data_IF_774111589155
#
_entry.id   IF_774111589155
#
_cell.length_a   1.000
_cell.length_b   1.000
_cell.length_c   1.000
_cell.angle_alpha   90.00
_cell.angle_beta   90.00
_cell.angle_gamma   90.00
#
_symmetry.space_group_name_H-M   'P 1'
#
loop_
_entity.id
_entity.type
_entity.pdbx_description
1 polymer ?
#
# COMPACT_ATOMS: atom_id res chain seq x y z
N UNK A 1 -47.85 31.06 23.31
CA UNK A 1 -46.96 30.51 21.81
C UNK A 1 -45.33 30.30 22.06
N UNK A 2 -44.64 29.33 22.29
CA UNK A 2 -43.39 29.01 22.24
C UNK A 2 -42.65 29.02 20.64
N UNK A 3 -42.29 29.72 20.08
CA UNK A 3 -41.25 29.89 18.42
C UNK A 3 -39.96 28.59 18.39
N UNK A 4 -39.54 27.39 18.17
CA UNK A 4 -38.91 26.96 18.02
C UNK A 4 -38.40 27.23 16.68
N UNK A 5 -36.94 28.04 16.95
CA UNK A 5 -36.13 28.11 15.83
C UNK A 5 -35.71 26.72 15.26
N UNK A 6 -35.46 26.42 13.86
CA UNK A 6 -34.89 24.88 13.33
C UNK A 6 -33.64 25.83 12.76
N UNK A 7 -32.68 25.00 13.27
CA UNK A 7 -31.25 24.44 13.17
C UNK A 7 -31.17 24.13 11.66
N UNK A 8 -30.94 24.57 10.57
CA UNK A 8 -30.05 24.25 9.53
C UNK A 8 -29.17 23.58 9.33
N UNK A 9 -28.53 22.57 9.53
CA UNK A 9 -27.46 21.32 9.73
C UNK A 9 -27.12 21.37 8.04
N UNK A 10 -26.10 22.71 7.60
CA UNK A 10 -25.78 22.77 6.49
C UNK A 10 -24.94 21.65 6.19
N UNK A 11 -24.70 20.34 5.18
CA UNK A 11 -24.01 19.55 4.92
C UNK A 11 -22.95 20.21 4.35
N UNK A 12 -21.75 20.22 4.86
CA UNK A 12 -20.45 20.45 3.64
C UNK A 12 -20.08 19.00 3.00
N UNK A 13 -20.73 19.78 1.75
CA UNK A 13 -19.93 18.57 0.69
C UNK A 13 -18.00 18.99 1.08
N UNK A 14 -17.24 18.28 1.16
CA UNK A 14 -16.05 18.14 1.35
C UNK A 14 -15.69 18.19 -0.23
N UNK A 15 -15.22 19.26 -1.05
CA UNK A 15 -14.86 19.09 -2.24
C UNK A 15 -13.61 17.96 -2.57
N UNK A 16 -13.59 17.32 -2.96
CA UNK A 16 -12.38 16.31 -3.18
C UNK A 16 -11.44 16.97 -3.86
N UNK A 17 -10.14 17.31 -2.81
CA UNK A 17 -9.30 17.95 -3.90
C UNK A 17 -8.78 16.91 -4.88
N UNK A 18 -8.27 17.59 -6.23
CA UNK A 18 -7.89 17.38 -6.93
C UNK A 18 -6.62 16.57 -6.57
N UNK A 19 -6.39 15.11 -6.74
CA UNK A 19 -5.03 14.55 -6.13
C UNK A 19 -3.93 14.07 -7.71
N UNK A 20 -3.28 15.54 -7.34
CA UNK A 20 -2.12 15.84 -8.12
C UNK A 20 -1.16 14.22 -8.21
N UNK A 21 -1.14 13.26 -9.12
CA UNK A 21 -1.04 12.44 -8.55
C UNK A 21 0.48 12.58 -8.85
N UNK A 22 1.38 12.25 -8.17
CA UNK A 22 3.16 12.75 -7.77
C UNK A 22 3.67 12.03 -9.00
N UNK A 23 3.64 12.17 -10.51
CA UNK A 23 4.39 11.31 -11.19
C UNK A 23 4.65 9.57 -11.16
N UNK A 24 3.94 9.26 -10.37
CA UNK A 24 4.44 7.34 -10.15
C UNK A 24 2.86 7.47 -9.96
N UNK A 25 2.11 6.60 -11.44
CA UNK A 25 0.94 6.33 -11.43
C UNK A 25 0.92 4.61 -10.63
N UNK A 26 1.71 4.19 -9.70
CA UNK A 26 1.53 3.68 -8.66
C UNK A 26 1.18 3.42 -7.54
N UNK A 27 -0.26 2.75 -7.08
CA UNK A 27 -0.58 2.71 -5.53
C UNK A 27 -0.18 1.88 -4.90
N UNK A 28 -0.59 1.98 -3.51
CA UNK A 28 -0.71 1.12 -2.49
C UNK A 28 -2.35 0.84 -2.95
N UNK A 29 -2.77 -0.40 -3.35
CA UNK A 29 -4.21 -0.42 -3.32
C UNK A 29 -4.93 -1.24 -2.61
N UNK A 30 -4.01 -2.02 -1.82
CA UNK A 30 -3.92 -2.88 -0.68
C UNK A 30 -3.03 -2.79 0.25
N UNK A 31 -3.44 -3.31 1.83
CA UNK A 31 -2.73 -4.36 2.85
C UNK A 31 -3.05 -4.70 3.91
N UNK A 32 -2.80 -6.10 4.49
CA UNK A 32 -3.35 -6.47 5.49
C UNK A 32 -1.62 -6.68 6.34
N UNK A 33 -2.37 -5.83 7.80
CA UNK A 33 -1.15 -5.82 8.68
C UNK A 33 -1.66 -6.89 10.20
N UNK A 34 -2.73 -7.86 9.80
CA UNK A 34 -2.41 -8.93 10.25
C UNK A 34 -3.29 -9.94 9.49
N UNK A 35 -2.26 -10.59 8.89
CA UNK A 35 -3.11 -11.77 8.13
C UNK A 35 -2.73 -13.56 8.69
N UNK A 36 -3.97 -13.44 9.32
CA UNK A 36 -3.45 -15.32 9.93
C UNK A 36 -3.74 -16.40 8.80
N UNK A 37 -4.76 -16.27 7.92
CA UNK A 37 -5.13 -17.14 6.87
C UNK A 37 -5.01 -17.19 5.25
N UNK A 38 -5.39 -15.74 4.84
CA UNK A 38 -5.29 -15.38 3.56
C UNK A 38 -4.18 -15.70 2.44
N UNK A 39 -3.14 -15.15 2.83
CA UNK A 39 -2.12 -14.89 2.07
C UNK A 39 -0.65 -15.84 2.51
N UNK A 40 -0.46 -16.69 2.04
CA UNK A 40 0.70 -17.49 2.99
C UNK A 40 1.95 -17.64 1.93
N UNK A 41 3.31 -17.64 2.51
CA UNK A 41 4.36 -17.59 2.15
C UNK A 41 4.72 -18.90 1.79
N UNK A 42 6.18 -19.31 1.07
CA UNK A 42 6.90 -20.13 0.86
C UNK A 42 7.32 -21.21 2.19
N UNK A 43 7.80 -20.38 3.27
CA UNK A 43 7.83 -20.72 4.29
C UNK A 43 6.54 -21.76 5.34
N UNK A 44 5.69 -21.20 4.80
CA UNK A 44 4.45 -21.75 5.07
C UNK A 44 3.70 -20.60 6.26
N UNK A 45 3.86 -19.72 6.31
CA UNK A 45 3.94 -18.44 7.16
C UNK A 45 2.82 -18.12 6.75
N UNK A 46 2.03 -16.94 7.47
CA UNK A 46 0.85 -15.61 6.51
C UNK A 46 1.82 -14.12 7.24
N UNK A 47 2.79 -13.79 6.45
CA UNK A 47 3.21 -12.40 6.93
C UNK A 47 2.22 -11.69 6.33
N UNK A 48 2.34 -10.53 7.36
CA UNK A 48 1.41 -9.03 6.09
C UNK A 48 2.24 -8.76 5.14
N UNK A 49 1.62 -8.30 4.19
CA UNK A 49 1.32 -8.11 2.58
C UNK A 49 0.90 -6.80 2.31
N UNK A 50 1.01 -5.96 1.18
CA UNK A 50 1.10 -4.87 0.02
C UNK A 50 0.75 -5.53 -1.09
N UNK A 51 -0.02 -4.93 -1.61
CA UNK A 51 -0.01 -4.83 -3.00
C UNK A 51 -0.30 -3.34 -3.61
N UNK A 52 0.30 -3.31 -4.60
CA UNK A 52 0.87 -1.94 -5.69
C UNK A 52 -0.24 -2.60 -7.00
N UNK A 53 -1.01 -1.15 -7.17
CA UNK A 53 -1.36 -1.41 -8.46
C UNK A 53 -1.06 -0.13 -9.40
N UNK A 54 -0.96 -0.26 -10.56
CA UNK A 54 -0.15 0.56 -11.77
C UNK A 54 -1.54 0.80 -12.30
N UNK A 55 -1.82 2.65 -11.93
CA UNK A 55 -2.85 3.14 -12.64
C UNK A 55 -3.11 4.09 -14.40
N UNK A 56 -1.39 3.59 -14.31
CA UNK A 56 -0.75 4.50 -15.24
C UNK A 56 -0.95 3.56 -16.97
N UNK A 57 -0.97 4.16 -17.90
CA UNK A 57 -1.11 3.81 -19.27
C UNK A 57 0.57 3.12 -19.92
N UNK A 58 1.54 3.57 -18.65
CA UNK A 58 2.94 3.02 -18.77
C UNK A 58 3.17 1.91 -18.08
N UNK A 59 4.06 0.69 -18.29
CA UNK A 59 4.81 0.08 -17.11
C UNK A 59 5.68 0.33 -16.21
N UNK A 60 5.23 0.29 -14.96
CA UNK A 60 6.13 1.49 -13.80
C UNK A 60 7.31 0.26 -13.31
N UNK A 61 8.69 0.28 -13.48
CA UNK A 61 9.91 0.40 -13.55
C UNK A 61 10.01 0.69 -11.90
N UNK A 62 10.02 -0.19 -10.95
CA UNK A 62 10.11 -0.36 -9.54
C UNK A 62 11.50 -0.07 -9.01
N UNK A 63 12.49 -0.83 -10.26
CA UNK A 63 13.65 -0.70 -9.31
C UNK A 63 14.49 0.57 -8.75
N UNK A 64 14.97 0.22 -7.24
CA UNK A 64 15.25 1.39 -6.64
C UNK A 64 14.35 2.25 -5.84
N UNK A 65 12.98 1.86 -6.27
CA UNK A 65 12.01 2.47 -5.23
C UNK A 65 12.47 2.15 -3.96
N UNK A 66 11.58 2.78 -3.02
CA UNK A 66 11.64 2.50 -1.52
C UNK A 66 10.40 2.60 -1.16
N UNK A 67 10.10 1.49 -0.34
CA UNK A 67 9.02 1.18 0.71
C UNK A 67 9.50 1.59 2.45
N UNK A 68 8.46 2.21 3.15
CA UNK A 68 8.54 2.00 4.38
C UNK A 68 7.19 2.14 5.58
N UNK A 69 7.50 1.46 6.25
CA UNK A 69 6.80 1.42 7.94
C UNK A 69 6.85 2.35 8.72
N UNK A 70 7.87 3.63 8.57
CA UNK A 70 8.96 4.55 9.61
C UNK A 70 8.57 6.12 8.59
N UNK A 71 7.86 6.69 8.81
CA UNK A 71 7.75 8.30 8.51
C UNK A 71 9.12 8.90 8.65
N UNK A 72 9.71 8.44 9.77
CA UNK A 72 11.17 9.47 9.93
C UNK A 72 12.33 8.64 8.89
N UNK A 73 11.77 7.20 7.95
CA UNK A 73 13.26 6.86 7.56
C UNK A 73 12.44 6.47 6.35
N UNK A 74 12.24 7.08 4.86
CA UNK A 74 11.42 7.14 3.83
C UNK A 74 11.90 5.90 3.00
N UNK A 75 13.36 5.64 3.40
CA UNK A 75 13.95 4.79 2.26
C UNK A 75 14.73 3.13 3.30
N UNK A 76 13.52 2.55 4.23
CA UNK A 76 13.89 2.01 4.56
C UNK A 76 14.27 0.52 3.87
N UNK A 77 13.21 0.20 3.07
CA UNK A 77 13.74 -1.04 1.87
C UNK A 77 13.49 -0.44 0.75
N UNK A 78 14.36 -0.98 -0.04
CA UNK A 78 14.56 -0.71 -1.55
C UNK A 78 14.27 -1.68 -2.52
N UNK A 79 13.32 -1.59 -2.97
CA UNK A 79 12.97 -2.30 -4.48
C UNK A 79 14.22 -2.87 -5.14
N UNK A 80 14.66 -4.52 -5.43
CA UNK A 80 15.96 -4.71 -5.42
C UNK A 80 15.39 -4.92 -7.42
N UNK A 81 14.48 -5.28 -7.95
CA UNK A 81 13.54 -5.54 -8.87
C UNK A 81 12.50 -5.39 -8.98
N UNK A 82 11.42 -4.60 -10.33
CA UNK A 82 10.26 -4.86 -10.22
C UNK A 82 9.86 -4.39 -11.79
N UNK A 83 8.47 -4.84 -11.97
CA UNK A 83 7.80 -4.09 -13.06
C UNK A 83 6.53 -4.46 -13.51
N UNK A 84 5.54 -3.52 -13.04
CA UNK A 84 4.28 -3.45 -12.67
C UNK A 84 3.66 -2.99 -14.08
N UNK A 85 2.92 -3.53 -15.13
CA UNK A 85 2.46 -3.65 -15.99
C UNK A 85 1.09 -2.45 -15.85
N UNK A 86 0.67 -1.53 -16.68
CA UNK A 86 -0.76 -0.96 -17.30
C UNK A 86 -1.82 -2.10 -16.27
N UNK A 87 -2.50 -1.28 -15.65
CA UNK A 87 -3.54 -2.36 -15.17
C UNK A 87 -3.54 -3.19 -14.09
N UNK A 88 -1.88 -3.74 -14.00
CA UNK A 88 -1.54 -4.95 -13.47
C UNK A 88 -1.45 -4.80 -11.50
N UNK A 89 -1.24 -6.07 -10.88
CA UNK A 89 -1.21 -5.81 -9.47
C UNK A 89 0.27 -6.50 -9.04
N UNK A 90 1.19 -5.77 -8.19
CA UNK A 90 2.02 -6.69 -7.77
C UNK A 90 1.98 -6.83 -6.10
N UNK A 91 1.86 -8.35 -5.28
CA UNK A 91 1.46 -8.31 -4.16
C UNK A 91 2.73 -8.52 -3.60
N UNK A 92 3.39 -7.63 -2.89
CA UNK A 92 4.50 -8.42 -1.45
C UNK A 92 4.69 -8.33 0.07
N UNK A 93 5.37 -9.46 0.37
CA UNK A 93 5.01 -9.70 1.37
C UNK A 93 5.99 -8.80 2.83
N UNK A 94 5.34 -8.10 3.74
CA UNK A 94 5.84 -7.23 4.87
C UNK A 94 6.17 -8.52 5.80
N UNK A 95 7.36 -9.14 5.68
CA UNK A 95 7.91 -10.30 6.55
C UNK A 95 8.96 -9.86 7.41
N UNK A 96 9.88 -9.04 6.86
CA UNK A 96 11.18 -8.50 8.16
C UNK A 96 12.52 -10.00 7.64
N UNK A 97 12.10 -10.27 6.18
CA UNK A 97 12.98 -11.41 5.39
C UNK A 97 13.97 -11.06 4.74
N UNK A 98 13.82 -9.82 4.14
CA UNK A 98 14.72 -9.10 2.88
C UNK A 98 15.54 -10.37 1.84
N UNK A 99 14.02 -10.36 1.05
CA UNK A 99 14.93 -11.81 -0.07
C UNK A 99 13.78 -12.01 -0.94
N UNK A 100 14.38 -12.89 -2.23
CA UNK A 100 13.16 -12.96 -3.32
C UNK A 100 12.95 -14.71 -3.14
N UNK A 101 12.03 -14.87 -2.75
CA UNK A 101 11.58 -16.48 -2.51
C UNK A 101 11.59 -17.26 -3.46
N UNK A 102 11.35 -18.73 -3.85
CA UNK A 102 11.45 -19.21 -4.66
C UNK A 102 10.20 -19.31 -5.81
N UNK A 103 9.40 -18.39 -5.27
CA UNK A 103 8.45 -18.32 -6.21
C UNK A 103 8.62 -16.93 -6.61
N UNK A 104 9.03 -16.06 -6.18
CA UNK A 104 9.31 -15.08 -6.67
C UNK A 104 8.87 -13.89 -6.32
N UNK A 105 8.21 -13.91 -5.15
CA UNK A 105 7.65 -12.74 -4.15
C UNK A 105 8.74 -12.37 -3.48
N UNK A 106 8.41 -10.99 -3.27
CA UNK A 106 9.20 -9.82 -2.68
C UNK A 106 8.76 -9.98 -1.12
N UNK A 107 9.82 -9.88 -0.49
CA UNK A 107 10.12 -10.25 1.13
C UNK A 107 10.86 -9.04 1.66
N UNK A 108 10.09 -7.74 2.15
CA UNK A 108 10.25 -6.18 2.72
C UNK A 108 11.91 -6.42 4.24
N UNK A 109 12.23 -5.73 4.65
CA UNK A 109 12.98 -5.43 5.72
C UNK A 109 12.26 -5.47 6.90
N UNK A 110 11.16 -5.18 6.29
CA UNK A 110 10.36 -4.84 8.10
C UNK A 110 8.57 -5.62 7.92
N UNK A 111 7.97 -5.54 8.70
CA UNK A 111 6.71 -6.18 8.88
C UNK A 111 5.87 -4.73 9.79
N UNK A 112 4.66 -4.99 9.25
CA UNK A 112 3.19 -4.21 9.26
C UNK A 112 2.82 -4.52 11.11
N UNK A 113 2.70 -2.95 11.28
CA UNK A 113 2.19 -2.81 12.79
C UNK A 113 0.77 -3.14 12.74
N UNK A 114 -0.03 -4.60 13.43
CA UNK A 114 -1.19 -4.90 14.18
C UNK A 114 -1.81 -3.67 14.33
N UNK A 115 -1.52 -2.88 15.78
CA UNK A 115 -2.06 -1.41 15.63
C UNK A 115 -0.97 -0.11 15.25
N UNK A 116 -1.60 0.39 15.89
CA UNK A 116 -1.23 2.43 14.76
C UNK A 116 -1.80 2.89 16.05
#
# INVERSE_FOLDING_TARGET
MRNRKSKDRKFQQEQLEPRTLLAADVLISEFSASNDTVLRDDDRDYPDWIELYNVGDEAADLTGWYLTDDANLPTKWTFPSGTVAPGEFLTLFASGKDFIDGDGALHTNFNLAKQG
#
